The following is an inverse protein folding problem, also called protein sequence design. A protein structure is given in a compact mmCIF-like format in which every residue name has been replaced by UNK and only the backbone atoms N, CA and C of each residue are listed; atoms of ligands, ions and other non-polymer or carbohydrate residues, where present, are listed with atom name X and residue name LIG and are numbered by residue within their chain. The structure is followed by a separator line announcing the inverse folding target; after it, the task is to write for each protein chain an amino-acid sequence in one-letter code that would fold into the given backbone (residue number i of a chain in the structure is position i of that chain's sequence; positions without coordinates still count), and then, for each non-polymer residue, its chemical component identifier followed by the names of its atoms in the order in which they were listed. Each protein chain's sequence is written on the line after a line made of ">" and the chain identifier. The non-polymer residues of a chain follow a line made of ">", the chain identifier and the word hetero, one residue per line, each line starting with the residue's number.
data_IF_354139598661
#
_entry.id   IF_354139598661
#
_cell.length_a   1.000
_cell.length_b   1.000
_cell.length_c   1.000
_cell.angle_alpha   90.00
_cell.angle_beta   90.00
_cell.angle_gamma   90.00
#
_symmetry.space_group_name_H-M   'P 1'
#
loop_
_entity.id
_entity.type
_entity.pdbx_description
1 polymer ?
#
# COMPACT_ATOMS: atom_id res chain seq x y z
N UNK A 1 -16.25 23.16 -8.98
CA UNK A 1 -17.38 21.84 -9.33
C UNK A 1 -16.58 20.65 -10.21
N UNK A 2 -15.56 21.29 -10.81
CA UNK A 2 -14.69 20.95 -11.47
C UNK A 2 -14.03 19.49 -10.88
N UNK A 3 -13.42 19.74 -9.50
CA UNK A 3 -12.52 18.57 -8.57
C UNK A 3 -13.79 17.21 -8.11
N UNK A 4 -15.04 17.88 -7.74
CA UNK A 4 -16.13 17.27 -7.22
C UNK A 4 -16.80 16.44 -8.29
N UNK A 5 -16.82 16.96 -9.85
CA UNK A 5 -17.11 15.88 -11.40
C UNK A 5 -16.14 14.88 -11.31
N UNK A 6 -14.88 15.29 -11.16
CA UNK A 6 -13.77 14.30 -11.64
C UNK A 6 -14.01 13.05 -10.42
N UNK A 7 -14.36 13.96 -9.14
CA UNK A 7 -14.13 12.50 -7.73
C UNK A 7 -15.58 11.61 -8.15
N UNK A 8 -16.18 12.47 -8.80
CA UNK A 8 -17.70 11.31 -8.89
C UNK A 8 -17.50 10.31 -10.04
N UNK A 9 -16.52 10.75 -10.92
CA UNK A 9 -16.37 9.75 -12.13
C UNK A 9 -14.90 9.09 -11.83
N UNK A 10 -14.48 8.60 -10.46
CA UNK A 10 -13.43 8.00 -10.14
C UNK A 10 -14.29 6.53 -9.43
N UNK A 11 -14.41 5.69 -10.20
CA UNK A 11 -15.12 4.43 -9.61
C UNK A 11 -14.09 3.34 -9.75
N UNK A 12 -13.23 2.88 -8.67
CA UNK A 12 -12.41 1.78 -8.74
C UNK A 12 -12.41 1.16 -7.53
N UNK A 13 -12.47 -0.06 -7.25
CA UNK A 13 -12.57 -1.21 -6.08
C UNK A 13 -11.66 -0.55 -5.03
N UNK A 14 -10.22 -0.06 -5.37
CA UNK A 14 -9.62 0.38 -4.56
C UNK A 14 -9.72 1.87 -3.81
N UNK A 15 -10.90 2.98 -4.21
CA UNK A 15 -11.42 4.29 -4.23
C UNK A 15 -11.91 3.95 -3.44
N UNK A 16 -11.89 4.82 -2.62
CA UNK A 16 -13.64 5.78 -1.78
C UNK A 16 -14.68 5.96 -2.79
N UNK A 17 -15.10 5.91 -2.54
CA UNK A 17 -16.37 5.91 -3.71
C UNK A 17 -17.27 6.90 -3.18
N UNK A 18 -17.69 8.61 -3.71
CA UNK A 18 -18.29 9.46 -3.68
C UNK A 18 -19.69 9.12 -3.80
N UNK A 19 -20.48 9.04 -2.69
CA UNK A 19 -21.76 9.14 -2.89
C UNK A 19 -22.70 10.43 -3.57
N UNK A 20 -22.34 11.25 -3.16
CA UNK A 20 -22.81 12.78 -3.19
C UNK A 20 -22.04 13.78 -2.81
N UNK A 21 -22.21 14.92 -2.84
CA UNK A 21 -21.94 16.23 -2.24
C UNK A 21 -23.60 17.24 -2.31
N UNK A 22 -23.11 17.94 -1.16
CA UNK A 22 -23.89 19.36 -1.06
C UNK A 22 -23.28 20.74 -1.03
N UNK A 23 -23.38 21.44 -2.07
CA UNK A 23 -22.52 22.67 -1.73
C UNK A 23 -24.04 23.42 -1.83
N UNK A 24 -24.49 24.15 0.01
CA UNK A 24 -25.24 24.87 0.48
C UNK A 24 -24.46 25.95 0.91
N UNK A 25 -24.24 27.51 1.08
CA UNK A 25 -23.61 28.67 1.31
C UNK A 25 -23.81 28.47 2.76
N UNK A 26 -23.28 28.56 3.79
CA UNK A 26 -22.18 28.49 3.70
C UNK A 26 -21.63 26.85 3.76
N UNK A 27 -21.97 25.71 4.01
CA UNK A 27 -22.08 24.50 3.91
C UNK A 27 -21.87 23.54 2.77
N UNK A 28 -20.59 23.42 2.61
CA UNK A 28 -19.82 22.54 1.95
C UNK A 28 -19.77 20.74 2.49
N UNK A 29 -20.29 20.01 1.82
CA UNK A 29 -20.13 18.56 2.14
C UNK A 29 -20.02 17.33 1.21
N UNK A 30 -19.33 16.55 1.51
CA UNK A 30 -18.82 15.56 0.87
C UNK A 30 -19.46 14.52 1.47
N UNK A 31 -20.01 13.49 0.63
CA UNK A 31 -20.71 11.81 1.27
C UNK A 31 -19.91 11.19 0.53
N UNK A 32 -18.79 10.45 1.56
CA UNK A 32 -18.60 9.08 1.05
C UNK A 32 -19.13 7.74 1.73
N UNK A 33 -18.41 6.50 0.67
CA UNK A 33 -19.04 5.41 1.22
C UNK A 33 -18.28 4.89 3.06
N UNK A 34 -18.85 4.50 3.52
CA UNK A 34 -18.51 4.34 4.78
C UNK A 34 -17.50 3.56 4.98
N UNK A 35 -16.56 3.87 5.61
CA UNK A 35 -15.01 2.58 6.28
C UNK A 35 -15.06 2.05 7.45
N UNK A 36 -15.26 1.46 7.54
CA UNK A 36 -15.93 0.70 8.86
C UNK A 36 -14.41 0.69 10.00
N UNK A 37 -13.38 0.57 9.45
CA UNK A 37 -11.89 -0.09 9.45
C UNK A 37 -11.08 1.35 9.49
N UNK A 38 -11.57 2.79 9.65
CA UNK A 38 -10.89 3.59 9.83
C UNK A 38 -9.75 3.64 8.10
N UNK A 39 -9.07 5.03 8.12
CA UNK A 39 -7.89 4.89 7.72
C UNK A 39 -7.00 4.28 8.43
N UNK A 40 -5.55 3.78 6.99
CA UNK A 40 -4.69 3.07 8.22
C UNK A 40 -4.00 4.00 8.24
N UNK A 41 -3.43 5.08 7.80
CA UNK A 41 -2.47 6.01 8.49
C UNK A 41 -3.25 6.64 10.25
N UNK A 42 -4.59 6.78 10.28
CA UNK A 42 -5.06 6.87 11.34
C UNK A 42 -4.34 5.64 12.36
N UNK A 43 -4.67 4.39 11.83
CA UNK A 43 -3.85 3.51 13.45
C UNK A 43 -2.25 3.73 12.90
N UNK A 44 -1.57 4.10 11.83
CA UNK A 44 0.26 3.66 12.42
C UNK A 44 0.75 5.24 12.77
N UNK A 45 -0.13 6.59 12.31
CA UNK A 45 0.97 7.85 12.16
C UNK A 45 -0.14 8.63 13.47
N UNK A 46 -0.79 8.59 14.36
CA UNK A 46 -1.20 8.85 14.90
C UNK A 46 -1.91 10.46 14.82
N UNK A 47 -2.35 10.45 13.52
CA UNK A 47 -2.87 11.33 12.65
C UNK A 47 -1.96 12.56 11.84
N UNK A 48 -0.55 11.80 12.22
CA UNK A 48 0.31 12.89 11.29
C UNK A 48 0.40 12.22 9.91
N UNK A 49 -0.03 13.67 8.89
CA UNK A 49 0.21 12.90 7.55
C UNK A 49 1.15 13.36 7.09
N UNK A 50 1.68 12.80 6.07
CA UNK A 50 2.88 13.35 4.96
C UNK A 50 2.53 12.55 3.72
N UNK A 51 3.34 13.02 2.83
CA UNK A 51 3.90 12.18 1.95
C UNK A 51 4.45 10.65 1.68
N UNK A 52 5.18 10.58 2.89
CA UNK A 52 6.37 9.38 3.25
C UNK A 52 5.03 8.53 4.18
N UNK A 53 3.90 9.12 4.54
CA UNK A 53 2.69 8.30 5.43
C UNK A 53 1.94 7.16 3.88
N UNK A 54 1.59 7.99 3.00
CA UNK A 54 1.32 7.50 1.89
C UNK A 54 2.16 6.49 1.44
N UNK A 55 3.37 7.00 1.00
CA UNK A 55 4.80 5.75 0.91
C UNK A 55 4.38 4.30 1.26
N UNK A 56 4.79 4.68 2.75
CA UNK A 56 4.71 4.08 3.71
C UNK A 56 2.94 2.83 3.60
N UNK A 57 2.06 3.49 3.51
CA UNK A 57 0.58 2.61 3.05
C UNK A 57 0.77 2.06 2.09
N UNK A 58 1.40 2.51 0.65
CA UNK A 58 1.65 1.89 -0.46
C UNK A 58 2.55 0.82 -0.20
N UNK A 59 3.59 0.89 0.56
CA UNK A 59 4.18 -0.48 0.67
C UNK A 59 3.48 -2.05 1.55
N UNK A 60 2.80 -0.97 2.49
CA UNK A 60 1.73 -2.16 2.99
C UNK A 60 0.74 -2.58 1.91
N UNK A 61 0.21 -1.99 0.81
CA UNK A 61 -0.64 -2.76 -0.08
C UNK A 61 0.18 -3.36 -0.89
N UNK A 62 1.36 -3.48 -1.25
CA UNK A 62 2.27 -4.07 -1.86
C UNK A 62 2.39 -5.36 -1.17
N UNK A 63 2.81 -5.11 0.07
CA UNK A 63 2.92 -6.27 0.77
C UNK A 63 1.92 -7.54 0.77
N UNK A 64 0.64 -6.87 0.91
CA UNK A 64 -0.93 -7.36 1.27
C UNK A 64 -0.52 -7.70 -0.24
N UNK A 65 -0.65 -7.43 -1.58
CA UNK A 65 -0.63 -8.37 -2.47
C UNK A 65 0.12 -9.44 -3.24
N UNK A 66 1.67 -8.91 -2.55
CA UNK A 66 2.41 -9.72 -2.68
C UNK A 66 2.44 -11.46 -1.58
N UNK A 67 2.07 -11.23 -0.65
CA UNK A 67 1.94 -12.30 0.27
C UNK A 67 0.10 -12.75 0.47
N UNK A 68 -0.71 -12.25 -0.41
CA UNK A 68 -2.19 -12.42 -0.04
C UNK A 68 -2.79 -12.20 1.62
N UNK A 69 -1.75 -11.89 2.24
CA UNK A 69 -2.54 -11.32 3.75
C UNK A 69 -3.08 -10.50 3.75
N UNK A 70 -4.01 -9.68 4.53
CA UNK A 70 -4.27 -8.61 5.07
C UNK A 70 -3.14 -7.59 5.54
N UNK A 71 -3.61 -6.47 5.24
CA UNK A 71 -2.11 -5.62 6.02
C UNK A 71 -2.24 -5.04 7.53
N UNK A 72 -3.44 -5.30 8.38
CA UNK A 72 -3.19 -5.05 9.70
C UNK A 72 -3.66 -7.13 10.02
N UNK A 73 -3.51 -7.80 9.77
CA UNK A 73 -3.33 -9.10 10.35
C UNK A 73 -1.65 -9.49 10.14
N UNK A 74 -1.17 -9.01 8.81
CA UNK A 74 0.43 -8.66 9.52
C UNK A 74 1.07 -7.84 9.56
N UNK A 75 0.39 -6.34 10.53
CA UNK A 75 0.80 -5.71 11.30
C UNK A 75 0.60 -6.34 12.77
N UNK A 76 -0.47 -7.62 13.03
CA UNK A 76 -1.09 -8.04 14.21
C UNK A 76 0.27 -9.00 14.59
N UNK A 77 0.09 -9.59 13.49
CA UNK A 77 1.29 -11.06 13.72
C UNK A 77 2.56 -10.83 13.65
N UNK A 78 3.27 -9.79 13.04
CA UNK A 78 4.80 -9.20 13.07
C UNK A 78 5.16 -8.12 13.88
N UNK A 79 4.12 -7.32 14.14
CA UNK A 79 4.25 -6.14 14.66
C UNK A 79 5.19 -5.06 14.01
N UNK A 80 4.37 -3.78 14.09
CA UNK A 80 4.80 -2.12 13.46
C UNK A 80 6.63 -2.50 12.76
N UNK A 81 7.24 -2.29 14.40
CA UNK A 81 8.48 -1.89 14.57
C UNK A 81 9.36 -3.64 14.07
N UNK A 82 9.06 -4.62 13.56
CA UNK A 82 9.71 -5.89 13.09
C UNK A 82 9.26 -6.12 11.98
N UNK A 83 8.27 -5.26 11.32
CA UNK A 83 7.65 -5.54 10.06
C UNK A 83 8.42 -5.35 8.70
N UNK A 84 9.43 -3.75 8.42
CA UNK A 84 10.41 -3.85 7.76
C UNK A 84 11.38 -5.04 7.47
N UNK A 85 12.26 -5.47 8.96
CA UNK A 85 13.05 -6.24 8.82
C UNK A 85 12.44 -7.70 8.14
N UNK A 86 11.38 -8.06 8.22
CA UNK A 86 10.16 -9.27 8.19
C UNK A 86 10.04 -9.04 6.40
N UNK A 87 9.66 -8.36 5.43
CA UNK A 87 9.60 -7.60 4.54
C UNK A 87 10.90 -7.76 3.55
N UNK A 88 12.38 -7.20 4.40
CA UNK A 88 13.21 -7.48 3.74
C UNK A 88 13.79 -9.25 3.20
N UNK A 89 13.41 -10.13 4.65
CA UNK A 89 13.25 -11.12 4.37
C UNK A 89 13.15 -12.10 3.84
N UNK A 90 11.53 -11.74 2.67
CA UNK A 90 11.18 -12.21 1.89
C UNK A 90 12.05 -12.29 0.65
N UNK A 91 12.97 -11.35 0.20
CA UNK A 91 13.78 -11.22 -0.78
C UNK A 91 15.04 -11.98 -0.55
N UNK A 92 15.41 -12.15 0.57
CA UNK A 92 16.62 -12.94 0.84
C UNK A 92 17.00 -14.69 0.02
N UNK A 93 16.17 -15.45 0.81
CA UNK A 93 15.95 -16.55 0.34
C UNK A 93 15.13 -17.55 -0.36
N UNK A 94 15.18 -18.20 -1.33
CA UNK A 94 14.53 -18.73 -2.67
C UNK A 94 13.48 -19.44 -1.77
N UNK A 95 13.74 -20.42 -1.09
CA UNK A 95 12.81 -21.08 0.21
C UNK A 95 11.58 -20.14 1.25
N UNK A 96 12.43 -19.06 1.40
CA UNK A 96 11.58 -18.61 2.12
C UNK A 96 10.96 -17.74 1.53
N UNK A 97 10.89 -17.47 0.57
CA UNK A 97 10.26 -16.26 -0.40
C UNK A 97 9.14 -17.56 -0.89
N UNK A 98 9.19 -18.39 -1.66
CA UNK A 98 7.77 -19.54 -1.73
C UNK A 98 6.67 -19.33 -0.33
N UNK A 99 7.30 -19.35 0.84
CA UNK A 99 6.38 -19.95 1.45
C UNK A 99 5.72 -18.64 2.28
N UNK A 100 6.40 -17.29 1.88
CA UNK A 100 5.95 -16.07 2.00
C UNK A 100 5.02 -15.15 0.83
N UNK A 101 5.29 -15.65 -0.14
CA UNK A 101 4.69 -15.02 -1.18
C UNK A 101 2.88 -15.80 -1.18
N UNK A 102 2.30 -15.32 -2.22
CA UNK A 102 0.58 -15.64 -1.92
C UNK A 102 0.49 -17.04 -2.20
N UNK A 103 -0.15 -18.09 -1.25
CA UNK A 103 0.24 -19.41 -2.05
C UNK A 103 -1.23 -19.88 -2.77
N UNK A 104 -1.95 -18.67 -3.03
CA UNK A 104 -2.77 -18.96 -4.13
C UNK A 104 -2.28 -18.49 -5.50
N UNK A 105 -1.08 -18.09 -5.90
CA UNK A 105 -0.19 -18.16 -6.91
C UNK A 105 1.05 -19.26 -7.29
N UNK A 106 0.89 -20.30 -6.25
CA UNK A 106 1.60 -21.16 -6.87
C UNK A 106 2.79 -21.91 -7.26
N UNK A 107 3.53 -20.23 -6.67
CA UNK A 107 5.19 -20.58 -7.30
C UNK A 107 5.02 -19.82 -9.24
N UNK A 108 3.76 -19.44 -9.64
CA UNK A 108 3.99 -19.10 -11.16
C UNK A 108 3.76 -17.33 -10.99
N UNK A 109 4.96 -17.33 -10.67
CA UNK A 109 5.24 -16.27 -11.30
C UNK A 109 7.03 -16.04 -11.43
N UNK A 110 7.29 -14.19 -11.67
CA UNK A 110 8.87 -14.13 -11.77
C UNK A 110 9.58 -14.13 -11.17
N UNK A 111 10.37 -14.78 -10.39
CA UNK A 111 11.43 -15.05 -9.13
C UNK A 111 11.95 -13.50 -8.58
N UNK A 112 12.27 -12.90 -9.83
CA UNK A 112 13.08 -11.79 -10.04
C UNK A 112 12.15 -10.42 -9.94
N UNK A 113 10.95 -10.52 -10.78
CA UNK A 113 10.19 -9.09 -10.29
C UNK A 113 9.42 -9.78 -8.59
N UNK A 114 9.23 -11.06 -8.11
CA UNK A 114 8.72 -10.76 -6.93
C UNK A 114 9.62 -10.45 -5.63
N UNK A 115 11.19 -10.75 -6.02
CA UNK A 115 12.11 -9.90 -5.01
C UNK A 115 12.48 -8.82 -5.01
N UNK A 116 12.30 -8.18 -6.42
CA UNK A 116 12.27 -6.18 -6.40
C UNK A 116 10.95 -5.56 -5.93
N UNK A 117 10.20 -6.38 -6.19
CA UNK A 117 8.86 -5.94 -5.35
C UNK A 117 8.46 -6.32 -4.02
N UNK A 118 9.34 -7.35 -3.21
CA UNK A 118 9.99 -7.44 -2.10
C UNK A 118 10.55 -6.28 -1.66
N UNK A 119 11.69 -5.71 -1.85
CA UNK A 119 12.59 -5.18 -1.42
C UNK A 119 11.59 -3.54 -1.63
N UNK A 120 11.28 -3.09 -3.06
CA UNK A 120 10.58 -2.00 -3.13
C UNK A 120 9.65 -1.72 -1.94
N UNK A 121 8.70 -2.82 -0.96
CA UNK A 121 7.68 -2.98 -0.31
C UNK A 121 8.33 -2.53 0.88
N UNK A 122 9.56 -3.58 1.19
CA UNK A 122 10.49 -3.34 2.34
C UNK A 122 10.98 -1.72 2.58
N UNK A 123 11.50 -1.11 1.44
CA UNK A 123 12.21 0.51 1.66
C UNK A 123 10.84 1.04 1.98
N UNK A 124 9.38 0.66 0.95
CA UNK A 124 8.34 1.75 1.43
C UNK A 124 8.15 1.90 2.76
N UNK A 125 8.13 0.59 3.63
CA UNK A 125 7.64 0.40 5.05
C UNK A 125 8.93 0.41 6.39
N UNK A 126 9.81 1.40 5.60
CA UNK A 126 10.78 1.70 6.77
C UNK A 126 10.37 2.35 7.88
N UNK A 127 10.95 1.72 9.27
CA UNK A 127 10.51 2.89 10.24
C UNK A 127 10.79 4.65 10.10
N UNK A 128 12.04 4.74 9.69
CA UNK A 128 12.40 6.18 9.36
C UNK A 128 11.88 6.51 8.12
N UNK A 129 10.93 7.61 8.15
CA UNK A 129 10.72 8.09 6.86
C UNK A 129 11.54 8.62 5.99
N UNK A 130 12.57 9.08 6.44
CA UNK A 130 13.70 9.63 5.58
C UNK A 130 14.53 8.30 4.64
N UNK A 131 14.44 6.85 4.92
CA UNK A 131 15.09 5.48 3.76
C UNK A 131 13.89 5.44 3.39
N UNK A 132 12.41 5.93 3.22
CA UNK A 132 11.32 5.09 2.48
C UNK A 132 11.32 6.26 1.09
N UNK A 133 11.38 5.30 -0.21
CA UNK A 133 11.28 6.88 -1.60
C UNK A 133 10.57 7.64 -1.53
N UNK A 134 10.73 8.14 -2.77
CA UNK A 134 9.77 9.32 -3.38
C UNK A 134 9.15 8.67 -3.63
N UNK A 135 7.60 9.24 -4.26
CA UNK A 135 6.31 8.68 -5.14
C UNK A 135 7.00 8.41 -6.71
N UNK A 136 7.91 8.96 -7.25
CA UNK A 136 8.52 9.02 -8.34
C UNK A 136 9.09 7.94 -8.39
N UNK A 137 10.48 7.82 -7.45
CA UNK A 137 11.04 6.53 -7.00
C UNK A 137 10.38 5.47 -7.31
N UNK A 138 9.38 5.34 -6.46
CA UNK A 138 8.54 3.85 -6.23
C UNK A 138 7.73 3.52 -7.59
N UNK A 139 7.53 4.74 -8.19
CA UNK A 139 6.99 4.47 -10.13
C UNK A 139 8.11 3.85 -10.99
N UNK A 140 9.01 4.77 -11.42
CA UNK A 140 10.63 3.94 -11.61
C UNK A 140 10.64 2.52 -11.14
N UNK A 141 10.78 1.94 -10.13
CA UNK A 141 10.72 0.96 -9.42
C UNK A 141 9.80 -0.29 -10.13
N UNK A 142 8.57 0.37 -9.77
CA UNK A 142 7.30 -0.63 -10.31
C UNK A 142 7.39 -0.59 -12.23
N UNK A 143 7.83 0.64 -13.14
CA UNK A 143 7.79 -0.02 -14.06
C UNK A 143 9.11 -0.93 -14.70
N UNK A 144 10.07 -0.83 -14.05
CA UNK A 144 11.66 -1.56 -14.18
C UNK A 144 10.95 -3.10 -13.97
N UNK A 145 10.09 -3.27 -12.70
CA UNK A 145 9.75 -4.62 -12.10
C UNK A 145 8.59 -5.09 -13.17
N UNK A 146 8.07 -4.47 -13.72
CA UNK A 146 7.04 -4.81 -14.49
C UNK A 146 7.38 -4.91 -15.77
N UNK A 147 8.77 -4.62 -16.57
CA UNK A 147 9.51 -4.76 -17.72
C UNK A 147 10.66 -6.17 -17.83
N UNK A 148 10.45 -7.06 -16.43
CA UNK A 148 10.96 -8.31 -16.47
C UNK A 148 10.22 -9.50 -16.72
N UNK A 149 8.94 -9.03 -16.82
CA UNK A 149 7.94 -10.17 -17.22
C UNK A 149 7.52 -10.11 -18.87
#
# INVERSE_FOLDING_TARGET
>A
MTEVNFLGRLAHPNIIRLLGYCKDDPFHSLVYKYMPNKSFDCFLFSGHLSTKCDIYALGMVLLETITGQKAMDLLRRVGKKKLPKWAARIGSNKRNRKKKMDPRLEGMYPQESASKCSELASRCIANNPKHRPSGEEVMVCLEQIYALD
#
